data_IF_742043456892
#
_entry.id   IF_742043456892
#
_cell.length_a   1.000
_cell.length_b   1.000
_cell.length_c   1.000
_cell.angle_alpha   90.00
_cell.angle_beta   90.00
_cell.angle_gamma   90.00
#
_symmetry.space_group_name_H-M   'P 1'
#
loop_
_entity.id
_entity.type
_entity.pdbx_description
1 polymer ?
#
# COMPACT_ATOMS: atom_id res chain seq x y z
N UNK A 1 24.40 7.40 6.81
CA UNK A 1 23.46 5.90 6.18
C UNK A 1 22.00 6.06 6.11
N UNK A 2 20.96 6.72 5.56
CA UNK A 2 19.92 6.98 4.88
C UNK A 2 19.62 5.85 3.36
N UNK A 3 19.96 4.83 3.39
CA UNK A 3 19.66 4.12 2.32
C UNK A 3 17.86 4.52 1.71
N UNK A 4 18.04 5.68 0.97
CA UNK A 4 16.63 5.89 0.03
C UNK A 4 17.24 4.86 -1.22
N UNK A 5 16.71 3.48 -0.58
CA UNK A 5 16.18 2.49 -1.39
C UNK A 5 14.59 2.57 -2.17
N UNK A 6 14.53 3.45 -3.63
CA UNK A 6 14.04 3.21 -4.39
C UNK A 6 14.65 2.84 -5.77
N UNK A 7 14.53 1.22 -5.34
CA UNK A 7 15.69 -0.11 -6.37
C UNK A 7 14.42 -0.18 -7.23
N UNK A 8 13.88 -0.32 -8.06
CA UNK A 8 14.35 -0.35 -9.43
C UNK A 8 14.80 -2.25 -9.22
N UNK A 9 14.23 -2.76 -9.67
CA UNK A 9 14.15 -4.60 -10.58
C UNK A 9 12.79 -5.07 -10.69
N UNK A 10 13.13 -4.38 -12.21
CA UNK A 10 11.75 -5.48 -13.08
C UNK A 10 12.31 -6.20 -13.76
N UNK A 11 11.84 -7.23 -13.23
CA UNK A 11 12.54 -8.99 -13.85
C UNK A 11 10.84 -9.90 -13.63
N UNK A 12 10.67 -10.35 -14.65
CA UNK A 12 9.83 -11.27 -15.37
C UNK A 12 9.03 -12.11 -14.28
N UNK A 13 8.13 -11.68 -13.67
CA UNK A 13 6.67 -12.09 -12.85
C UNK A 13 5.55 -11.41 -13.59
N UNK A 14 5.66 -10.42 -14.32
CA UNK A 14 4.52 -9.45 -14.68
C UNK A 14 3.49 -9.64 -14.52
N UNK A 15 2.81 -10.81 -15.08
CA UNK A 15 1.26 -11.49 -15.63
C UNK A 15 0.64 -12.42 -15.01
N UNK A 16 1.02 -13.28 -14.17
CA UNK A 16 0.26 -14.33 -13.42
C UNK A 16 0.10 -14.23 -12.17
N UNK A 17 -1.32 -13.33 -11.50
CA UNK A 17 -1.44 -13.12 -10.42
C UNK A 17 -2.29 -11.87 -9.63
N UNK A 18 -2.26 -11.01 -11.33
CA UNK A 18 -2.39 -9.34 -10.52
C UNK A 18 -3.66 -9.02 -10.19
N UNK A 19 -5.10 -9.87 -9.75
CA UNK A 19 -6.17 -9.55 -9.07
C UNK A 19 -5.90 -9.69 -7.38
N UNK A 20 -5.07 -10.15 -6.84
CA UNK A 20 -5.06 -10.67 -5.39
C UNK A 20 -3.25 -10.51 -4.60
N UNK A 21 -2.74 -9.45 -5.32
CA UNK A 21 -1.30 -9.55 -4.59
C UNK A 21 -1.77 -8.46 -4.02
N UNK A 22 -1.76 -8.41 -2.29
CA UNK A 22 -1.45 -6.96 -1.29
C UNK A 22 -0.81 -6.21 -1.73
N UNK A 23 0.52 -6.48 -2.06
CA UNK A 23 1.40 -5.83 -2.06
C UNK A 23 1.66 -4.68 -2.89
N UNK A 24 0.76 -4.88 -3.96
CA UNK A 24 0.58 -4.13 -5.29
C UNK A 24 0.14 -3.09 -4.69
N UNK A 25 -0.91 -3.06 -3.83
CA UNK A 25 -2.02 -2.11 -3.24
C UNK A 25 -1.44 -0.62 -2.55
N UNK A 26 -0.10 -1.51 -1.95
CA UNK A 26 0.64 -0.43 -1.38
C UNK A 26 1.77 -0.02 -2.14
N UNK A 27 1.87 -0.60 -3.86
CA UNK A 27 3.06 -0.07 -4.20
C UNK A 27 4.04 -1.17 -4.35
N UNK A 28 3.93 -2.02 -3.82
CA UNK A 28 5.27 -2.64 -3.38
C UNK A 28 5.39 -4.22 -4.00
N UNK A 29 6.31 -5.16 -4.35
CA UNK A 29 7.20 -6.28 -4.52
C UNK A 29 6.50 -7.09 -3.21
N UNK A 30 6.16 -8.27 -3.81
CA UNK A 30 6.44 -9.55 -2.71
C UNK A 30 7.00 -9.70 -1.79
N UNK A 31 8.05 -9.34 -2.27
CA UNK A 31 9.67 -9.81 -1.10
C UNK A 31 9.56 -8.35 -0.59
N UNK A 32 8.89 -7.26 -0.32
CA UNK A 32 9.55 -6.13 0.32
C UNK A 32 9.57 -6.30 1.82
N UNK A 33 10.17 -6.04 2.40
CA UNK A 33 10.81 -5.81 4.10
C UNK A 33 9.74 -5.45 4.73
N UNK A 34 9.38 -5.63 5.95
CA UNK A 34 8.34 -5.33 6.62
C UNK A 34 8.57 -3.87 7.16
N UNK A 35 9.79 -3.09 7.26
CA UNK A 35 10.14 -1.91 7.23
C UNK A 35 9.24 -1.26 5.90
N UNK A 36 9.85 -1.63 4.72
CA UNK A 36 9.16 -1.09 3.34
C UNK A 36 7.10 -1.25 3.45
N UNK A 37 7.18 -2.15 4.17
CA UNK A 37 5.27 -2.14 3.98
C UNK A 37 4.79 -1.29 5.07
N UNK A 38 5.77 -1.03 6.18
CA UNK A 38 5.30 -0.01 6.78
C UNK A 38 5.35 1.66 6.56
N UNK A 39 6.33 1.30 6.29
CA UNK A 39 6.82 3.05 5.73
C UNK A 39 5.67 3.51 4.54
N UNK A 40 5.49 2.70 3.17
CA UNK A 40 4.56 2.52 2.74
C UNK A 40 3.04 2.30 2.77
N UNK A 41 2.31 1.85 3.73
CA UNK A 41 0.91 1.97 4.40
C UNK A 41 1.19 3.28 5.59
N UNK A 42 2.29 3.87 5.77
CA UNK A 42 1.94 5.20 6.63
C UNK A 42 2.45 6.43 5.78
N UNK A 43 3.10 6.10 4.60
CA UNK A 43 2.81 7.44 3.42
C UNK A 43 1.48 7.35 2.60
N UNK A 44 1.02 6.31 2.64
CA UNK A 44 -0.53 5.93 1.86
C UNK A 44 -1.53 6.52 2.76
N UNK A 45 -1.32 5.86 3.78
CA UNK A 45 -2.15 6.88 5.04
C UNK A 45 -2.54 8.18 5.42
N UNK A 46 -1.01 8.79 5.25
CA UNK A 46 -0.85 10.51 5.30
C UNK A 46 -1.61 11.03 3.76
N UNK A 47 -1.63 10.52 3.38
CA UNK A 47 -2.54 11.27 1.86
C UNK A 47 -3.82 11.05 1.71
N UNK A 48 -4.35 9.84 2.19
CA UNK A 48 -5.76 9.47 1.90
C UNK A 48 -6.55 9.34 3.24
N UNK A 49 -5.96 9.78 4.63
CA UNK A 49 -6.41 9.20 5.55
C UNK A 49 -7.87 10.25 5.56
N UNK A 50 -9.22 9.74 6.11
CA UNK A 50 -10.66 10.13 6.28
C UNK A 50 -10.16 11.69 7.19
N UNK A 51 -9.34 11.89 7.68
CA UNK A 51 -9.27 12.98 8.50
C UNK A 51 -8.32 13.84 7.51
N UNK A 52 -7.78 13.98 6.93
CA UNK A 52 -7.42 14.49 6.05
C UNK A 52 -8.43 15.18 5.15
N UNK A 53 -9.08 14.19 4.09
CA UNK A 53 -9.94 14.52 3.35
C UNK A 53 -11.21 15.14 4.19
N UNK A 54 -11.95 15.60 5.42
CA UNK A 54 -12.78 15.62 5.97
C UNK A 54 -13.43 16.61 5.50
N UNK A 55 -13.41 17.90 4.97
CA UNK A 55 -13.11 19.22 4.53
C UNK A 55 -12.99 19.13 2.49
N UNK A 56 -12.76 17.75 1.96
CA UNK A 56 -12.63 17.99 0.65
C UNK A 56 -14.27 17.43 0.41
N UNK A 57 -14.36 18.09 -1.61
CA UNK A 57 -15.73 17.33 -2.21
C UNK A 57 -15.82 16.15 -1.71
N UNK A 58 -17.49 15.77 -1.56
CA UNK A 58 -18.22 14.43 -1.26
C UNK A 58 -17.69 13.38 -2.02
N UNK A 59 -17.14 13.39 -3.54
CA UNK A 59 -16.69 12.77 -4.21
C UNK A 59 -15.03 12.56 -3.70
N UNK A 60 -14.06 13.35 -3.79
CA UNK A 60 -12.50 13.53 -3.19
C UNK A 60 -12.65 12.58 -2.03
N UNK A 61 -13.80 13.01 -1.30
CA UNK A 61 -14.04 12.09 0.43
C UNK A 61 -14.11 10.94 0.02
N UNK A 62 -15.20 10.54 -0.68
CA UNK A 62 -15.69 8.96 -1.09
C UNK A 62 -14.38 8.35 -1.18
N UNK A 63 -13.36 8.66 -2.83
CA UNK A 63 -12.07 8.16 -3.28
C UNK A 63 -11.30 8.13 -2.32
N UNK A 64 -10.75 8.71 -1.07
CA UNK A 64 -10.11 8.01 -0.08
C UNK A 64 -10.75 7.63 0.42
N UNK A 65 -11.51 7.42 1.22
CA UNK A 65 -12.02 6.49 2.42
C UNK A 65 -11.73 5.13 1.11
N UNK A 66 -12.10 5.19 0.33
CA UNK A 66 -11.91 3.69 -0.63
C UNK A 66 -10.68 2.95 -0.46
N UNK A 67 -9.78 4.56 -0.87
CA UNK A 67 -8.29 4.22 -0.89
C UNK A 67 -7.93 3.89 -0.10
N UNK A 68 -8.54 4.35 1.35
CA UNK A 68 -7.73 4.00 2.70
C UNK A 68 -8.23 2.52 3.21
N UNK A 69 -9.01 2.26 3.15
CA UNK A 69 -9.99 1.06 2.73
C UNK A 69 -9.60 -0.12 2.19
N UNK A 70 -8.75 -0.22 1.04
CA UNK A 70 -8.37 -0.70 0.05
C UNK A 70 -6.54 -1.03 1.03
N UNK A 71 -6.01 0.18 1.45
CA UNK A 71 -4.96 -0.22 1.91
C UNK A 71 -4.70 -1.06 3.34
N UNK A 72 -5.59 -0.31 3.82
CA UNK A 72 -5.83 -1.32 5.44
C UNK A 72 -5.90 -2.78 5.01
N UNK A 73 -6.89 -3.29 4.11
CA UNK A 73 -7.15 -4.40 3.58
C UNK A 73 -5.98 -5.15 3.36
N UNK A 74 -5.60 -4.75 2.44
CA UNK A 74 -4.08 -4.90 2.31
C UNK A 74 -2.61 -5.07 2.93
N UNK A 75 -2.69 -4.33 3.64
CA UNK A 75 -1.43 -4.22 4.94
C UNK A 75 -2.17 -5.34 5.97
N UNK A 76 -3.21 -5.74 6.39
CA UNK A 76 -3.54 -6.39 7.11
C UNK A 76 -3.80 -8.10 6.59
N UNK A 77 -3.64 -7.99 5.10
CA UNK A 77 -3.78 -9.55 4.19
C UNK A 77 -1.92 -9.92 4.70
N UNK A 78 -0.83 -8.74 4.26
CA UNK A 78 0.08 -9.13 4.41
C UNK A 78 0.67 -9.44 5.41
N UNK A 79 0.40 -8.36 6.93
CA UNK A 79 0.62 -8.86 8.39
C UNK A 79 0.18 -10.04 8.61
N UNK A 80 -1.17 -10.88 8.10
CA UNK A 80 -1.45 -12.35 7.98
C UNK A 80 -0.95 -12.86 7.39
N UNK A 81 -0.56 -12.78 6.82
CA UNK A 81 0.83 -13.78 5.59
C UNK A 81 1.91 -14.26 6.14
N UNK A 82 2.58 -12.79 6.72
CA UNK A 82 4.12 -12.91 7.17
C UNK A 82 3.61 -13.70 9.09
N UNK A 83 2.76 -13.96 9.69
CA UNK A 83 2.53 -14.28 10.81
C UNK A 83 2.46 -15.88 10.51
N UNK A 84 1.93 -16.19 9.73
CA UNK A 84 1.88 -17.71 9.84
C UNK A 84 3.81 -18.30 9.21
#
# INVERSE_FOLDING_TARGET
MIGLAIGHAVDAGWFKRRADNPYEALGLEPDATTAEIDLAYRRLMSRYHPDKVANAEPEARRQAEKKASQINAAYDRIQRLRKR
#
